data_IF_352561379447
#
_entry.id   IF_352561379447
#
_cell.length_a   1.000
_cell.length_b   1.000
_cell.length_c   1.000
_cell.angle_alpha   90.00
_cell.angle_beta   90.00
_cell.angle_gamma   90.00
#
_symmetry.space_group_name_H-M   'P 1'
#
loop_
_entity.id
_entity.type
_entity.pdbx_description
1 polymer ?
#
# COMPACT_ATOMS: atom_id res chain seq x y z
N UNK A 1 12.83 -3.79 0.21
CA UNK A 1 12.54 -3.21 1.00
C UNK A 1 11.00 -2.84 1.42
N UNK A 2 10.18 -3.03 2.33
CA UNK A 2 9.02 -3.18 2.96
C UNK A 2 8.61 -4.62 3.07
N UNK A 3 7.08 -4.59 3.51
CA UNK A 3 6.96 -5.99 3.81
C UNK A 3 5.83 -5.92 1.87
N UNK A 4 5.62 -7.69 1.37
CA UNK A 4 5.59 -8.12 0.14
C UNK A 4 3.89 -7.81 -0.03
N UNK A 5 3.30 -7.99 1.26
CA UNK A 5 2.14 -7.70 1.64
C UNK A 5 2.01 -6.34 2.63
N UNK A 6 1.07 -5.80 2.22
CA UNK A 6 0.75 -4.45 2.81
C UNK A 6 -0.34 -4.63 2.84
N UNK A 7 -1.37 -4.12 4.32
CA UNK A 7 -2.48 -4.37 4.99
C UNK A 7 -2.84 -2.54 4.98
N UNK A 8 -3.67 -1.66 4.34
CA UNK A 8 -4.20 -0.63 4.55
C UNK A 8 -5.34 -0.24 4.67
N UNK A 9 -5.74 0.57 6.47
CA UNK A 9 -6.56 0.55 6.07
C UNK A 9 -7.91 1.49 5.34
N UNK A 10 -8.67 1.27 5.11
CA UNK A 10 -9.18 2.46 4.02
C UNK A 10 -9.55 4.06 4.55
N UNK A 11 -9.04 4.91 3.23
CA UNK A 11 -8.95 6.34 3.69
C UNK A 11 -7.64 6.70 4.40
N UNK A 12 -7.06 5.58 5.21
CA UNK A 12 -5.38 6.05 5.51
C UNK A 12 -4.33 6.19 4.27
N UNK A 13 -3.55 7.07 4.44
CA UNK A 13 -2.39 7.67 3.61
C UNK A 13 -1.17 6.07 3.41
N UNK A 14 -1.07 5.61 2.21
CA UNK A 14 -0.06 4.46 1.77
C UNK A 14 0.93 5.25 0.96
N UNK A 15 2.47 4.92 1.39
CA UNK A 15 3.82 5.23 1.56
C UNK A 15 4.32 4.01 1.26
N UNK A 16 4.82 4.01 -0.32
CA UNK A 16 5.39 2.92 -0.50
C UNK A 16 6.85 2.92 0.05
N UNK A 17 7.36 1.83 0.44
CA UNK A 17 8.44 1.96 1.40
C UNK A 17 9.62 1.80 0.50
N UNK A 18 9.27 1.90 -0.97
CA UNK A 18 10.53 1.61 -2.25
C UNK A 18 11.20 0.83 -2.24
N UNK A 19 12.32 0.28 -3.40
CA UNK A 19 12.97 -0.97 -3.61
C UNK A 19 14.17 -0.67 -3.91
N UNK A 20 14.98 -1.56 -3.54
CA UNK A 20 16.38 -1.22 -4.13
C UNK A 20 17.00 -2.16 -4.70
N UNK A 21 17.45 -2.03 -5.96
CA UNK A 21 18.55 -2.38 -7.15
C UNK A 21 19.86 -2.89 -6.96
N UNK A 22 20.04 -3.95 -6.85
CA UNK A 22 21.87 -4.74 -6.16
C UNK A 22 22.40 -5.65 -7.26
N UNK A 23 22.98 -5.22 -7.87
CA UNK A 23 23.72 -5.72 -9.09
C UNK A 23 25.16 -6.45 -8.21
N UNK A 24 25.31 -7.82 -8.89
CA UNK A 24 26.58 -8.89 -8.32
C UNK A 24 27.30 -8.18 -8.38
N UNK A 25 28.27 -7.25 -9.62
CA UNK A 25 29.04 -6.99 -9.60
C UNK A 25 29.39 -5.58 -9.68
N UNK A 26 28.05 -4.45 -9.69
CA UNK A 26 28.18 -3.12 -9.10
C UNK A 26 27.63 -2.39 -7.60
N UNK A 27 27.03 -3.68 -6.69
CA UNK A 27 26.95 -3.62 -5.57
C UNK A 27 24.94 -2.43 -5.99
N UNK A 28 25.22 -1.80 -5.35
CA UNK A 28 24.00 -0.79 -5.10
C UNK A 28 23.52 0.36 -5.80
N UNK A 29 22.39 -0.12 -7.25
CA UNK A 29 22.35 0.53 -8.36
C UNK A 29 21.87 1.99 -8.00
N UNK A 30 22.01 3.32 -8.52
CA UNK A 30 21.20 4.10 -8.58
C UNK A 30 19.13 3.81 -8.52
N UNK A 31 18.85 5.12 -7.64
CA UNK A 31 17.18 5.27 -7.77
C UNK A 31 17.09 5.24 -9.66
N UNK A 32 17.02 5.56 -10.04
CA UNK A 32 16.75 5.73 -11.38
C UNK A 32 16.50 4.71 -12.68
N UNK A 33 17.30 3.50 -12.08
CA UNK A 33 17.08 2.42 -12.99
C UNK A 33 16.23 1.74 -12.72
N UNK A 34 15.74 1.60 -11.65
CA UNK A 34 14.26 1.22 -11.24
C UNK A 34 13.35 1.68 -11.54
N UNK A 35 12.06 1.21 -12.16
CA UNK A 35 10.83 1.41 -12.75
C UNK A 35 10.08 0.52 -11.93
N UNK A 36 8.87 1.13 -11.71
CA UNK A 36 7.73 1.44 -10.09
C UNK A 36 6.14 1.25 -11.25
N UNK A 37 5.61 0.45 -11.21
CA UNK A 37 4.05 0.02 -12.16
C UNK A 37 2.97 -0.14 -11.07
N UNK A 38 1.91 0.36 -11.00
CA UNK A 38 1.26 0.30 -10.32
C UNK A 38 0.46 1.18 -9.22
N UNK A 39 1.53 1.61 -8.68
CA UNK A 39 1.62 2.32 -7.77
C UNK A 39 0.58 3.63 -7.53
N UNK A 40 0.31 3.91 -8.88
CA UNK A 40 -0.26 5.08 -9.31
C UNK A 40 -2.02 5.13 -8.82
N UNK A 41 -2.45 3.39 -8.89
CA UNK A 41 -3.43 3.67 -8.72
C UNK A 41 -4.07 2.19 -7.46
N UNK A 42 -3.31 2.89 -6.32
CA UNK A 42 -3.09 2.73 -4.84
C UNK A 42 -4.24 3.75 -4.57
N UNK A 43 -5.35 3.68 -4.78
CA UNK A 43 -6.57 4.43 -4.13
C UNK A 43 -6.84 3.54 -2.93
N UNK A 44 -6.70 4.26 -1.76
CA UNK A 44 -7.21 3.93 -0.87
C UNK A 44 -8.62 4.13 -0.29
N UNK A 45 -9.13 5.40 -0.87
CA UNK A 45 -10.63 5.26 -0.42
C UNK A 45 -11.10 3.91 -0.24
N UNK A 46 -11.34 3.51 -1.38
CA UNK A 46 -12.16 2.28 -2.10
C UNK A 46 -11.43 1.02 -0.98
N UNK A 47 -11.87 0.17 -0.59
CA UNK A 47 -11.37 -1.53 -0.48
C UNK A 47 -11.46 -2.34 -1.33
N UNK A 48 -10.35 -3.23 -1.23
CA UNK A 48 -10.37 -3.79 -2.65
C UNK A 48 -10.65 -5.10 -2.02
N UNK A 49 -11.23 -5.85 -2.89
CA UNK A 49 -11.94 -7.59 -2.71
C UNK A 49 -10.47 -8.55 -2.31
N UNK A 50 -11.04 -8.94 -1.18
CA UNK A 50 -10.10 -10.23 -0.28
C UNK A 50 -9.33 -10.45 -1.29
N UNK A 51 -9.30 -11.05 -2.20
CA UNK A 51 -8.57 -11.66 -3.22
C UNK A 51 -8.01 -11.67 -4.40
N UNK A 52 -8.39 -9.81 -4.35
CA UNK A 52 -7.79 -8.72 -5.19
C UNK A 52 -7.13 -7.98 -5.18
N UNK A 53 -5.76 -7.84 -4.28
CA UNK A 53 -5.44 -6.69 -3.65
C UNK A 53 -4.50 -6.06 -4.89
N UNK A 54 -4.11 -4.79 -4.94
CA UNK A 54 -3.39 -4.23 -5.99
C UNK A 54 -2.09 -4.75 -6.04
N UNK A 55 -1.81 -4.50 -7.12
CA UNK A 55 -0.01 -5.11 -7.41
C UNK A 55 0.77 -4.01 -7.90
N UNK A 56 1.48 -3.91 -7.37
CA UNK A 56 2.57 -2.89 -7.52
C UNK A 56 3.79 -3.88 -7.82
N UNK A 57 4.26 -3.72 -9.19
CA UNK A 57 5.16 -3.99 -9.97
C UNK A 57 6.68 -3.62 -9.91
N UNK A 58 7.92 -4.27 -9.47
CA UNK A 58 9.37 -3.63 -9.48
C UNK A 58 9.87 -3.90 -10.66
N UNK A 59 10.38 -3.31 -11.98
CA UNK A 59 11.66 -3.65 -12.63
C UNK A 59 12.75 -2.87 -12.85
N UNK A 60 13.57 -3.40 -12.94
CA UNK A 60 14.90 -2.42 -12.96
C UNK A 60 15.96 -3.19 -14.87
N UNK A 61 16.41 -2.10 -15.02
CA UNK A 61 17.29 -2.22 -15.90
C UNK A 61 18.39 -1.27 -16.26
N UNK A 62 19.87 -2.27 -15.71
CA UNK A 62 20.71 -0.94 -15.67
C UNK A 62 21.44 -0.57 -17.18
N UNK A 63 22.87 0.46 -16.74
CA UNK A 63 23.34 0.81 -17.92
C UNK A 63 23.58 0.20 -18.89
N UNK A 64 24.11 -1.34 -18.68
CA UNK A 64 24.54 -2.34 -20.29
C UNK A 64 23.27 -2.75 -20.28
N UNK A 65 22.24 -2.63 -20.19
CA UNK A 65 21.04 -3.12 -20.33
C UNK A 65 20.25 -4.65 -19.83
N UNK A 66 20.99 -5.22 -18.90
CA UNK A 66 20.66 -6.10 -18.13
C UNK A 66 19.79 -5.80 -17.46
N UNK A 67 18.44 -6.54 -17.40
CA UNK A 67 17.14 -6.51 -16.63
C UNK A 67 17.09 -7.48 -15.89
N UNK A 68 16.34 -7.37 -14.28
CA UNK A 68 16.13 -7.49 -12.98
C UNK A 68 14.89 -9.00 -13.51
N UNK A 69 14.71 -9.48 -12.50
CA UNK A 69 13.71 -10.67 -12.39
C UNK A 69 12.65 -9.37 -11.97
N UNK A 70 11.09 -9.46 -11.95
CA UNK A 70 10.26 -8.35 -12.17
C UNK A 70 10.03 -8.91 -10.19
N UNK A 71 9.66 -7.93 -9.41
CA UNK A 71 9.30 -8.40 -7.88
C UNK A 71 8.25 -7.30 -7.77
N UNK A 72 7.16 -7.92 -7.21
CA UNK A 72 5.32 -7.70 -7.02
C UNK A 72 5.86 -7.82 -5.44
N UNK A 73 4.66 -6.47 -4.98
CA UNK A 73 4.25 -6.20 -3.75
C UNK A 73 2.83 -6.27 -3.47
N UNK A 74 1.85 -6.84 -3.09
CA UNK A 74 0.24 -6.61 -2.86
C UNK A 74 0.03 -5.62 -1.85
N UNK A 75 -0.74 -4.74 -2.27
CA UNK A 75 -1.64 -3.90 -1.13
C UNK A 75 -2.91 -4.04 -1.47
N UNK A 76 -3.14 -4.60 0.00
CA UNK A 76 -5.01 -4.90 0.45
C UNK A 76 -5.29 -3.36 0.99
N UNK A 77 -6.73 -2.90 0.70
CA UNK A 77 -7.28 -1.73 1.01
C UNK A 77 -8.27 -2.36 1.97
N UNK A 78 -8.17 -2.15 3.49
CA UNK A 78 -9.53 -2.86 4.11
C UNK A 78 -10.25 -1.84 5.19
N UNK A 79 -11.75 -2.24 4.79
CA UNK A 79 -12.63 -1.30 5.78
C UNK A 79 -12.72 -2.85 6.88
N UNK A 80 -12.25 -2.72 8.23
CA UNK A 80 -11.80 -3.22 8.98
C UNK A 80 -13.62 -3.52 9.69
N UNK A 81 -13.99 -2.83 9.48
CA UNK A 81 -15.96 -2.09 10.15
C UNK A 81 -17.04 -2.74 9.29
N UNK A 82 -16.88 -3.27 8.09
CA UNK A 82 -17.40 -3.69 7.04
C UNK A 82 -18.32 -5.20 7.28
N UNK A 83 -17.44 -5.96 8.48
CA UNK A 83 -18.39 -6.94 8.80
C UNK A 83 -19.19 -6.76 9.77
N UNK A 84 -19.09 -5.98 10.80
CA UNK A 84 -20.29 -5.25 11.53
C UNK A 84 -21.62 -4.47 10.98
N UNK A 85 -21.12 -4.46 9.35
CA UNK A 85 -22.54 -3.42 8.93
C UNK A 85 -21.96 -1.88 9.25
N UNK A 86 -20.79 -1.31 10.14
CA UNK A 86 -20.52 -0.13 10.29
C UNK A 86 -19.43 0.93 9.61
N UNK A 87 -19.17 1.77 9.55
CA UNK A 87 -18.07 2.32 8.97
C UNK A 87 -17.24 2.93 9.24
N UNK A 88 -15.84 3.44 9.23
CA UNK A 88 -14.98 3.53 9.65
C UNK A 88 -15.10 4.85 10.50
N UNK A 89 -15.21 5.37 11.31
CA UNK A 89 -14.88 6.85 12.05
C UNK A 89 -14.03 7.31 12.27
N UNK A 90 -13.21 8.42 11.87
CA UNK A 90 -12.23 9.31 11.78
C UNK A 90 -12.35 10.24 13.25
N UNK A 91 -11.46 10.13 14.16
CA UNK A 91 -11.00 10.91 15.48
C UNK A 91 -9.66 11.39 15.34
N UNK A 92 -9.53 12.63 15.58
CA UNK A 92 -8.60 13.16 15.21
C UNK A 92 -7.53 13.06 16.29
N UNK A 93 -7.73 12.48 17.91
CA UNK A 93 -6.98 12.21 18.51
C UNK A 93 -6.88 10.57 18.83
N UNK A 94 -8.18 9.45 18.65
CA UNK A 94 -7.87 8.58 18.67
C UNK A 94 -8.20 7.62 17.89
N UNK A 95 -7.53 7.81 16.74
CA UNK A 95 -7.32 7.06 15.34
C UNK A 95 -8.62 6.71 15.19
N UNK A 96 -8.70 5.62 13.89
CA UNK A 96 -9.51 4.68 13.05
C UNK A 96 -10.33 3.96 14.11
N UNK A 97 -11.92 4.43 14.25
CA UNK A 97 -12.73 3.29 15.16
C UNK A 97 -14.05 3.02 14.32
N UNK A 98 -14.64 1.64 14.70
CA UNK A 98 -15.99 1.77 13.71
C UNK A 98 -16.78 2.18 14.75
N UNK A 99 -17.94 2.81 13.61
CA UNK A 99 -19.38 3.64 14.25
C UNK A 99 -19.81 2.16 15.02
N UNK A 100 -20.77 2.74 16.03
CA UNK A 100 -22.10 2.22 16.74
C UNK A 100 -23.24 2.81 16.07
N UNK A 101 -23.90 1.49 15.45
CA UNK A 101 -25.39 1.86 15.12
C UNK A 101 -25.47 2.60 13.86
N UNK A 102 -24.12 3.16 13.07
CA UNK A 102 -23.89 4.07 12.04
C UNK A 102 -23.42 5.26 12.32
N UNK A 103 -23.21 5.49 13.55
CA UNK A 103 -23.12 6.59 14.19
C UNK A 103 -21.68 6.93 14.77
N UNK A 104 -20.56 7.94 14.33
CA UNK A 104 -19.48 7.79 15.23
C UNK A 104 -20.30 9.49 15.99
N UNK A 105 -19.31 8.39 16.93
CA UNK A 105 -18.83 8.57 18.24
C UNK A 105 -18.15 10.25 17.63
N UNK A 106 -18.84 11.76 17.39
CA UNK A 106 -17.90 12.98 17.60
C UNK A 106 -17.80 13.30 18.96
N UNK A 107 -16.22 13.24 19.23
CA UNK A 107 -15.21 13.77 20.11
C UNK A 107 -16.56 14.83 21.03
N UNK A 108 -17.09 14.41 22.16
CA UNK A 108 -17.65 14.42 23.52
C UNK A 108 -16.66 15.51 23.80
N UNK A 109 -16.39 16.18 23.48
CA UNK A 109 -15.44 17.66 24.88
C UNK A 109 -16.65 18.32 25.05
#
# INVERSE_FOLDING_TARGET
LGSPHVVVIQGDRYIDAGALVVSPTQGILPPSVLQVTGHERVDTSVPTPPDEPLVIVFTAKDEYGFTASPVERTVGVINPCAPNGERICRVAYLGSRCSVANACLADVL
#
